data_IF_990782505019
#
_entry.id   IF_990782505019
#
_cell.length_a   1.000
_cell.length_b   1.000
_cell.length_c   1.000
_cell.angle_alpha   90.00
_cell.angle_beta   90.00
_cell.angle_gamma   90.00
#
_symmetry.space_group_name_H-M   'P 1'
#
loop_
_entity.id
_entity.type
_entity.pdbx_description
1 polymer ?
#
# COMPACT_ATOMS: atom_id res chain seq x y z
N UNK A 1 -24.38 15.37 20.82
CA UNK A 1 -24.75 13.80 19.99
C UNK A 1 -24.87 14.42 18.31
N UNK A 2 -23.54 14.54 17.31
CA UNK A 2 -23.78 15.42 16.38
C UNK A 2 -23.35 13.54 15.22
N UNK A 3 -24.54 13.58 14.44
CA UNK A 3 -24.08 12.52 13.63
C UNK A 3 -23.57 12.91 12.61
N UNK A 4 -22.24 12.40 12.11
CA UNK A 4 -21.03 12.70 10.86
C UNK A 4 -21.89 11.84 9.73
N UNK A 5 -22.01 12.87 8.82
CA UNK A 5 -22.11 12.60 7.60
C UNK A 5 -21.25 11.51 6.86
N UNK A 6 -21.43 10.27 6.48
CA UNK A 6 -21.00 9.13 5.49
C UNK A 6 -20.53 10.03 4.00
N UNK A 7 -19.36 10.22 3.34
CA UNK A 7 -18.96 10.56 2.21
C UNK A 7 -18.61 9.03 1.17
N UNK A 8 -19.01 8.85 0.20
CA UNK A 8 -18.82 7.65 -0.69
C UNK A 8 -17.38 6.85 -1.21
N UNK A 9 -17.26 6.23 -0.95
CA UNK A 9 -16.24 5.32 -1.07
C UNK A 9 -16.08 4.77 -2.82
N UNK A 10 -15.49 4.81 -3.53
CA UNK A 10 -14.68 4.18 -4.66
C UNK A 10 -15.46 2.20 -4.56
N UNK A 11 -15.77 2.25 -6.45
CA UNK A 11 -16.12 0.89 -6.16
C UNK A 11 -15.52 0.15 -6.47
N UNK A 12 -15.07 -1.48 -5.63
CA UNK A 12 -14.20 -1.95 -6.06
C UNK A 12 -15.42 -3.59 -6.52
N UNK A 13 -15.26 -4.34 -7.28
CA UNK A 13 -15.88 -5.40 -7.84
C UNK A 13 -15.39 -6.41 -6.94
N UNK A 14 -16.43 -7.37 -6.01
CA UNK A 14 -16.48 -8.00 -4.87
C UNK A 14 -16.79 -9.32 -5.52
N UNK A 15 -16.10 -10.21 -4.70
CA UNK A 15 -16.30 -11.94 -5.24
C UNK A 15 -16.40 -12.85 -4.02
N UNK A 16 -17.95 -13.03 -3.71
CA UNK A 16 -18.38 -14.11 -2.72
C UNK A 16 -19.07 -14.96 -2.88
N UNK A 17 -19.19 -16.21 -2.57
CA UNK A 17 -19.42 -17.20 -2.54
C UNK A 17 -21.38 -17.22 -1.41
N UNK A 18 -22.30 -17.38 -1.60
CA UNK A 18 -23.56 -16.82 -0.98
C UNK A 18 -23.89 -18.34 0.15
N UNK A 19 -23.83 -18.28 1.64
CA UNK A 19 -24.03 -19.14 2.13
C UNK A 19 -25.44 -18.35 2.71
N UNK A 20 -26.92 -19.13 2.83
CA UNK A 20 -28.32 -18.11 2.78
C UNK A 20 -28.21 -17.38 4.30
N UNK A 21 -28.38 -16.23 4.69
CA UNK A 21 -28.86 -15.80 5.49
C UNK A 21 -29.72 -14.69 4.97
N UNK A 22 -31.27 -14.36 4.84
CA UNK A 22 -31.89 -13.28 4.47
C UNK A 22 -31.91 -12.63 5.76
N UNK A 23 -31.74 -11.54 5.14
CA UNK A 23 -31.95 -9.72 5.64
C UNK A 23 -32.26 -8.86 4.80
N UNK A 24 -33.63 -8.98 4.24
CA UNK A 24 -34.38 -7.92 3.50
C UNK A 24 -34.25 -6.21 4.23
N UNK A 25 -33.49 -5.24 2.89
CA UNK A 25 -33.99 -4.18 3.54
C UNK A 25 -34.45 -3.65 1.70
N UNK A 26 -35.38 -2.25 1.93
CA UNK A 26 -36.24 -1.94 0.87
C UNK A 26 -35.42 -1.13 0.24
N UNK A 27 -34.79 -0.96 -0.69
CA UNK A 27 -34.09 0.06 -1.26
C UNK A 27 -34.56 1.21 -2.28
N UNK A 28 -35.08 2.47 -2.08
CA UNK A 28 -36.02 3.26 -2.71
C UNK A 28 -34.95 4.37 -4.11
N UNK A 29 -35.56 4.34 -4.80
CA UNK A 29 -34.99 4.70 -6.33
C UNK A 29 -34.23 6.02 -6.24
N UNK A 30 -33.31 5.78 -6.73
CA UNK A 30 -32.69 7.62 -7.30
C UNK A 30 -32.54 7.70 -8.40
N UNK A 31 -33.36 8.88 -9.33
CA UNK A 31 -32.58 8.98 -10.70
C UNK A 31 -31.49 10.10 -10.83
N UNK A 32 -30.49 10.04 -11.64
CA UNK A 32 -29.26 10.10 -11.99
C UNK A 32 -29.34 11.09 -13.65
N UNK A 33 -29.09 12.28 -13.26
CA UNK A 33 -29.16 13.26 -13.83
C UNK A 33 -27.35 13.55 -15.21
N UNK A 34 -27.45 13.22 -16.55
CA UNK A 34 -26.11 12.92 -16.90
C UNK A 34 -25.68 14.51 -16.84
N UNK A 35 -24.14 14.59 -16.80
CA UNK A 35 -23.27 15.90 -17.13
C UNK A 35 -22.54 15.49 -17.66
N UNK A 36 -23.06 16.69 -19.13
CA UNK A 36 -21.55 15.97 -20.09
C UNK A 36 -20.61 17.15 -19.99
N UNK A 37 -19.12 16.32 -19.90
CA UNK A 37 -17.91 17.16 -20.26
C UNK A 37 -17.58 17.27 -21.48
N UNK A 38 -17.50 18.41 -21.65
CA UNK A 38 -17.00 19.39 -22.30
C UNK A 38 -15.28 19.67 -22.62
N UNK A 39 -15.06 19.02 -24.08
CA UNK A 39 -13.22 19.37 -24.31
C UNK A 39 -12.72 20.71 -24.24
N UNK A 40 -11.38 20.61 -23.49
CA UNK A 40 -10.64 21.60 -23.15
C UNK A 40 -9.04 21.30 -24.29
N UNK A 41 -9.08 22.12 -25.19
CA UNK A 41 -8.00 22.31 -25.97
C UNK A 41 -7.05 23.24 -25.21
N UNK A 42 -5.50 22.04 -25.35
CA UNK A 42 -4.48 22.90 -24.53
C UNK A 42 -3.61 23.57 -25.61
N UNK A 43 -3.13 24.92 -25.42
CA UNK A 43 -2.43 26.50 -26.47
C UNK A 43 -1.22 25.56 -26.17
N UNK A 44 -0.15 25.52 -26.97
CA UNK A 44 1.15 25.64 -26.87
C UNK A 44 2.14 26.15 -26.11
N UNK A 45 3.36 25.92 -25.33
CA UNK A 45 4.13 26.51 -24.68
C UNK A 45 5.15 27.56 -25.39
N UNK A 46 5.33 28.87 -25.19
CA UNK A 46 6.11 29.81 -25.86
C UNK A 46 7.63 29.66 -25.58
N UNK A 47 8.60 29.66 -25.91
CA UNK A 47 9.80 29.50 -25.94
C UNK A 47 10.49 30.39 -25.28
N UNK A 48 11.65 29.76 -23.98
CA UNK A 48 12.34 30.81 -23.09
C UNK A 48 13.31 31.81 -23.97
N UNK A 49 13.63 33.02 -23.87
CA UNK A 49 14.30 33.57 -24.08
C UNK A 49 15.49 34.05 -22.59
N UNK A 50 16.51 33.70 -23.17
CA UNK A 50 17.61 34.59 -22.10
C UNK A 50 18.68 35.52 -21.98
N UNK A 51 17.80 36.26 -21.14
CA UNK A 51 17.95 37.82 -20.53
C UNK A 51 19.21 37.94 -19.56
N UNK A 52 20.29 38.40 -19.82
CA UNK A 52 21.56 38.72 -18.97
C UNK A 52 20.84 40.48 -18.13
N UNK A 53 21.23 39.97 -16.70
CA UNK A 53 21.20 41.03 -16.12
C UNK A 53 22.57 41.22 -15.18
N UNK A 54 22.75 42.27 -15.44
CA UNK A 54 23.82 42.76 -14.72
C UNK A 54 23.77 43.08 -12.65
N UNK A 55 24.57 42.80 -12.45
CA UNK A 55 24.96 43.02 -10.61
C UNK A 55 24.91 44.74 -10.83
N UNK A 56 24.62 45.16 -9.52
CA UNK A 56 25.00 46.44 -9.19
C UNK A 56 26.31 46.21 -7.87
N UNK A 57 26.86 46.63 -7.93
CA UNK A 57 27.73 47.09 -6.45
C UNK A 57 27.45 47.69 -5.08
N UNK A 58 27.59 47.00 -4.08
CA UNK A 58 27.04 47.15 -2.81
C UNK A 58 28.35 47.77 -2.39
N UNK A 59 28.15 48.89 -1.12
CA UNK A 59 29.29 48.93 -0.35
C UNK A 59 29.86 48.38 0.78
N UNK A 60 30.94 47.93 0.90
CA UNK A 60 31.31 47.32 2.25
C UNK A 60 31.58 48.09 3.55
N UNK A 61 30.50 47.63 4.42
CA UNK A 61 30.59 48.23 5.65
C UNK A 61 31.51 48.02 6.85
N UNK A 62 31.95 48.74 7.64
CA UNK A 62 33.02 48.89 8.27
C UNK A 62 32.70 47.62 9.78
N UNK A 63 33.92 47.35 10.09
CA UNK A 63 33.91 46.10 11.26
C UNK A 63 33.68 46.92 12.39
N UNK A 64 32.36 46.07 13.07
CA UNK A 64 31.98 46.34 14.83
C UNK A 64 33.38 45.79 16.01
N UNK A 65 33.53 46.43 16.61
CA UNK A 65 34.45 46.13 17.31
C UNK A 65 34.27 44.93 18.43
N UNK A 66 35.05 44.34 18.84
CA UNK A 66 36.26 43.23 19.35
C UNK A 66 34.79 42.28 20.45
N UNK A 67 34.25 41.60 19.79
CA UNK A 67 32.80 40.94 20.99
C UNK A 67 33.60 39.66 21.74
N UNK A 68 33.27 39.55 23.09
CA UNK A 68 33.66 38.75 24.48
C UNK A 68 33.25 37.45 23.49
N UNK A 69 34.29 36.14 23.82
CA UNK A 69 33.70 34.79 23.54
C UNK A 69 32.61 34.30 23.87
N UNK A 70 32.08 34.07 22.86
CA UNK A 70 30.37 33.02 23.21
C UNK A 70 30.38 31.97 23.84
N UNK A 71 30.41 32.19 25.13
CA UNK A 71 29.73 31.04 25.63
C UNK A 71 28.66 30.33 25.13
N UNK A 72 27.73 29.15 25.53
CA UNK A 72 26.90 28.63 25.22
C UNK A 72 25.75 29.18 25.63
N UNK A 73 25.04 29.74 25.01
CA UNK A 73 24.33 30.56 25.78
C UNK A 73 22.90 29.94 26.75
N UNK A 74 23.06 28.68 26.72
CA UNK A 74 22.24 27.79 27.26
C UNK A 74 22.78 27.51 28.96
N UNK A 75 23.79 28.48 29.05
CA UNK A 75 23.91 29.00 31.12
C UNK A 75 23.20 29.66 31.36
N UNK A 76 21.59 29.68 31.15
CA UNK A 76 20.99 29.82 31.79
C UNK A 76 20.63 28.95 33.33
N UNK A 77 19.98 29.25 34.00
CA UNK A 77 20.04 28.30 35.18
C UNK A 77 18.73 27.45 34.46
N UNK A 78 18.67 25.70 34.48
CA UNK A 78 18.02 24.87 33.40
C UNK A 78 17.14 24.68 34.34
N UNK A 79 17.16 24.63 36.18
CA UNK A 79 16.36 24.63 36.97
C UNK A 79 15.06 25.41 36.87
N UNK A 80 14.97 26.53 36.01
CA UNK A 80 13.75 27.73 35.81
C UNK A 80 13.18 27.37 34.61
N UNK A 81 13.35 26.58 33.60
CA UNK A 81 12.86 25.92 32.66
C UNK A 81 11.47 24.94 32.83
N UNK A 82 10.53 25.55 31.89
CA UNK A 82 9.49 24.36 32.20
C UNK A 82 9.81 23.41 31.66
N UNK A 83 8.78 21.73 32.27
CA UNK A 83 9.27 20.56 31.91
C UNK A 83 8.25 20.57 30.63
N UNK A 84 8.73 19.38 29.50
CA UNK A 84 7.81 19.62 28.28
C UNK A 84 7.64 18.07 27.64
N UNK A 85 8.12 17.42 28.67
CA UNK A 85 8.10 15.63 28.20
C UNK A 85 7.69 14.63 29.38
N UNK A 86 6.52 14.25 29.42
CA UNK A 86 5.66 13.06 30.54
C UNK A 86 6.69 12.18 30.66
N UNK A 87 7.12 11.62 29.47
CA UNK A 87 8.03 10.25 29.14
C UNK A 87 9.67 9.92 29.70
N UNK A 88 9.84 11.33 30.12
CA UNK A 88 11.58 11.61 30.95
C UNK A 88 11.87 12.88 30.96
N UNK A 89 13.14 13.24 31.46
CA UNK A 89 13.54 14.57 31.87
C UNK A 89 13.90 15.40 30.96
N UNK A 90 13.26 16.34 30.14
CA UNK A 90 13.40 17.42 29.41
C UNK A 90 13.01 18.79 29.32
N UNK A 91 13.19 19.62 29.21
CA UNK A 91 13.09 21.37 29.30
C UNK A 91 12.45 21.85 27.72
N UNK A 92 11.89 23.10 28.16
CA UNK A 92 11.13 23.23 27.03
C UNK A 92 12.33 24.40 26.97
N UNK A 93 13.23 24.37 26.02
CA UNK A 93 14.28 25.40 25.54
C UNK A 93 14.03 26.43 24.36
N UNK A 94 14.24 27.86 24.02
CA UNK A 94 14.20 28.54 23.29
C UNK A 94 15.01 28.19 22.22
N UNK A 95 14.19 27.99 20.95
CA UNK A 95 14.30 27.31 19.41
C UNK A 95 16.08 28.13 19.04
N UNK A 96 16.48 29.88 19.54
CA UNK A 96 17.38 30.18 19.55
C UNK A 96 18.70 29.59 20.26
N UNK A 97 18.39 29.12 21.03
CA UNK A 97 19.83 28.36 22.00
C UNK A 97 19.72 26.86 21.36
N UNK A 98 18.73 26.25 20.71
CA UNK A 98 19.23 24.76 20.42
C UNK A 98 19.50 24.82 18.66
N UNK A 99 20.43 24.30 18.92
CA UNK A 99 21.60 23.88 17.89
C UNK A 99 20.66 23.31 16.40
N UNK A 100 20.91 23.80 15.51
CA UNK A 100 20.06 23.93 13.81
C UNK A 100 19.89 22.24 13.59
N UNK A 101 20.75 21.55 14.03
CA UNK A 101 20.26 20.00 13.28
C UNK A 101 19.31 19.39 14.21
N UNK A 102 19.57 20.05 15.48
CA UNK A 102 18.34 19.32 16.20
C UNK A 102 17.14 20.11 15.91
N UNK A 103 17.16 21.04 16.15
CA UNK A 103 15.76 21.94 15.79
C UNK A 103 14.24 21.06 14.97
N UNK A 104 14.67 20.49 14.18
CA UNK A 104 13.78 19.53 13.29
C UNK A 104 13.62 18.29 13.93
N UNK A 105 14.02 17.67 14.93
CA UNK A 105 14.11 16.69 15.78
C UNK A 105 13.03 17.23 17.39
N UNK A 106 12.92 17.83 17.64
CA UNK A 106 12.31 18.40 18.76
C UNK A 106 10.83 18.28 18.50
N UNK A 107 10.19 17.92 20.00
CA UNK A 107 8.43 18.43 20.30
C UNK A 107 9.03 19.90 20.06
N UNK A 108 7.80 20.64 19.86
CA UNK A 108 7.47 22.33 20.09
C UNK A 108 7.43 22.59 21.23
N UNK A 109 7.66 23.45 22.10
CA UNK A 109 7.14 23.77 23.74
C UNK A 109 6.86 25.22 23.93
N UNK A 110 6.03 25.64 24.34
CA UNK A 110 5.84 27.17 24.47
C UNK A 110 5.39 28.01 23.20
N UNK A 111 5.47 29.02 23.48
CA UNK A 111 5.98 30.06 22.05
C UNK A 111 6.73 29.46 20.83
N UNK A 112 7.69 29.63 21.20
CA UNK A 112 9.30 29.12 20.53
C UNK A 112 10.29 28.57 20.79
N UNK A 113 9.92 27.45 21.54
CA UNK A 113 11.03 26.52 21.87
C UNK A 113 11.14 25.23 21.52
N UNK A 114 11.84 24.37 21.99
CA UNK A 114 11.68 22.91 21.23
C UNK A 114 12.14 21.82 22.92
N UNK A 115 12.05 21.04 22.94
CA UNK A 115 11.81 20.31 24.31
C UNK A 115 12.84 19.33 24.36
N UNK A 116 13.97 20.01 24.48
CA UNK A 116 15.16 19.66 24.54
C UNK A 116 15.47 18.52 26.24
N UNK A 117 15.92 17.20 25.43
CA UNK A 117 16.15 15.88 26.96
C UNK A 117 17.11 16.93 28.33
N UNK A 118 17.00 16.58 29.37
CA UNK A 118 17.72 17.15 30.36
C UNK A 118 19.28 16.75 30.30
N UNK A 119 19.19 15.26 29.80
CA UNK A 119 21.30 14.89 29.43
C UNK A 119 21.94 16.12 27.91
N UNK A 120 21.13 16.17 26.94
CA UNK A 120 21.65 16.81 25.94
C UNK A 120 21.75 18.53 27.13
N UNK A 121 21.19 18.97 27.08
CA UNK A 121 21.31 20.18 28.23
C UNK A 121 22.41 20.17 28.87
N UNK A 122 22.76 19.14 29.54
CA UNK A 122 23.97 19.02 30.43
C UNK A 122 25.23 18.49 30.13
N UNK A 123 25.09 17.62 29.08
CA UNK A 123 26.19 17.81 28.27
C UNK A 123 26.64 18.74 27.47
N UNK A 124 25.45 19.70 26.82
CA UNK A 124 26.11 21.29 26.25
C UNK A 124 26.49 22.06 26.98
N UNK A 125 26.87 21.78 28.46
CA UNK A 125 27.09 22.35 29.51
C UNK A 125 28.60 22.39 29.27
N UNK A 126 29.34 20.90 29.14
CA UNK A 126 30.40 20.61 29.31
C UNK A 126 30.91 20.73 27.63
N UNK A 127 29.92 21.10 26.62
CA UNK A 127 30.30 21.35 25.58
C UNK A 127 30.49 21.05 24.27
N UNK A 128 30.13 19.29 24.49
CA UNK A 128 29.68 18.68 23.76
C UNK A 128 28.64 17.45 24.25
N UNK A 129 27.62 17.02 23.39
CA UNK A 129 26.65 15.80 23.54
C UNK A 129 27.20 14.52 22.56
N UNK A 130 27.85 13.75 22.59
CA UNK A 130 27.74 12.25 22.43
C UNK A 130 26.65 10.81 22.80
N UNK A 131 25.90 10.78 21.74
CA UNK A 131 25.00 9.53 22.38
C UNK A 131 25.77 8.68 22.59
N UNK A 132 25.29 7.14 23.60
CA UNK A 132 25.67 6.45 24.47
C UNK A 132 25.36 4.92 22.85
N UNK A 133 26.29 4.26 22.70
CA UNK A 133 25.80 3.59 21.25
C UNK A 133 25.94 2.19 21.88
N UNK A 134 24.75 1.70 21.30
CA UNK A 134 23.84 0.87 21.68
C UNK A 134 23.80 -0.11 20.45
N UNK A 135 22.76 -1.56 20.85
CA UNK A 135 22.79 -2.49 19.55
C UNK A 135 20.69 -2.07 19.33
N UNK A 136 20.29 -2.02 18.17
CA UNK A 136 19.07 -1.21 17.64
C UNK A 136 18.07 -2.99 17.19
N UNK A 137 17.39 -2.70 16.47
CA UNK A 137 16.41 -3.55 15.59
C UNK A 137 17.36 -4.28 15.25
N UNK A 138 17.00 -5.50 14.97
CA UNK A 138 17.52 -6.79 13.99
C UNK A 138 19.27 -6.78 14.54
N UNK A 139 19.60 -5.81 15.24
CA UNK A 139 21.26 -6.35 15.75
C UNK A 139 21.73 -5.07 15.26
N UNK A 140 21.43 -4.06 14.47
CA UNK A 140 21.98 -3.37 14.01
C UNK A 140 22.57 -1.84 14.76
N UNK A 141 23.53 -1.48 14.50
CA UNK A 141 24.41 0.02 15.49
C UNK A 141 23.25 0.65 15.72
N UNK A 142 23.04 1.39 16.50
CA UNK A 142 22.11 2.69 17.29
C UNK A 142 23.07 3.34 18.07
N UNK A 143 22.01 4.29 18.37
CA UNK A 143 22.36 5.16 19.88
C UNK A 143 21.23 5.13 20.63
N UNK A 144 21.56 5.68 22.02
CA UNK A 144 20.19 5.42 23.10
C UNK A 144 20.07 7.10 22.75
N UNK A 145 18.79 7.30 22.45
CA UNK A 145 18.12 8.58 22.35
C UNK A 145 17.12 8.62 23.17
N UNK A 146 16.63 10.16 23.57
CA UNK A 146 15.69 10.01 24.78
C UNK A 146 14.19 9.79 24.21
N UNK A 147 13.88 9.20 24.62
CA UNK A 147 11.90 9.04 24.90
C UNK A 147 11.27 10.30 24.52
N UNK A 148 11.62 11.48 24.99
CA UNK A 148 11.28 12.75 24.79
C UNK A 148 11.56 13.52 23.07
N UNK A 149 12.19 13.01 21.84
CA UNK A 149 12.54 12.68 20.33
C UNK A 149 10.79 12.09 20.18
N UNK A 150 10.37 12.91 19.57
CA UNK A 150 8.69 12.52 18.92
C UNK A 150 9.11 11.17 18.09
N UNK A 151 10.29 11.13 16.85
CA UNK A 151 10.25 10.16 16.38
C UNK A 151 10.37 8.92 17.40
N UNK A 152 11.46 9.03 18.38
CA UNK A 152 11.68 7.32 19.45
C UNK A 152 10.58 7.21 19.81
N UNK A 153 9.84 8.37 20.40
CA UNK A 153 8.10 8.36 21.23
C UNK A 153 7.60 7.37 20.25
N UNK A 154 7.25 7.61 19.09
CA UNK A 154 6.54 7.03 18.34
C UNK A 154 6.77 5.54 17.62
N UNK A 155 8.01 5.08 18.46
CA UNK A 155 8.57 4.03 17.78
C UNK A 155 8.70 3.05 19.47
N UNK A 156 8.35 3.94 21.06
CA UNK A 156 9.12 3.43 22.18
C UNK A 156 8.36 2.05 21.97
N UNK A 157 7.57 1.43 21.79
CA UNK A 157 7.13 0.35 22.07
C UNK A 157 8.26 -1.35 21.04
N UNK A 158 9.14 -0.73 19.94
CA UNK A 158 9.70 -1.18 19.09
C UNK A 158 11.39 -1.01 19.15
N UNK A 159 11.54 -0.41 20.02
CA UNK A 159 13.37 0.53 19.70
C UNK A 159 13.44 -0.69 21.08
N UNK A 160 14.75 -1.40 21.06
CA UNK A 160 15.33 -1.80 22.17
C UNK A 160 15.69 -1.16 23.24
N UNK A 161 15.47 -1.69 24.90
CA UNK A 161 16.28 -0.28 25.46
C UNK A 161 17.74 -0.78 25.18
N UNK A 162 17.99 -1.93 25.56
CA UNK A 162 19.82 -2.66 25.42
C UNK A 162 20.32 -1.61 26.50
N UNK A 163 21.62 -1.33 26.52
CA UNK A 163 22.45 -0.42 27.41
C UNK A 163 21.99 0.79 27.39
N UNK A 164 20.76 1.54 26.92
CA UNK A 164 20.28 3.11 27.38
C UNK A 164 19.54 2.67 28.35
N UNK A 165 18.73 3.77 29.24
CA UNK A 165 18.58 4.15 30.62
C UNK A 165 17.28 4.29 30.45
N UNK A 166 16.39 4.27 31.52
CA UNK A 166 14.59 3.82 31.13
C UNK A 166 14.02 4.66 30.59
N UNK A 167 14.60 5.90 30.31
CA UNK A 167 14.17 7.14 29.21
C UNK A 167 14.40 7.28 28.28
N UNK A 168 15.10 6.47 28.05
CA UNK A 168 16.08 6.43 26.23
C UNK A 168 15.40 4.59 25.75
N UNK A 169 15.71 4.99 24.32
CA UNK A 169 15.73 4.08 23.37
C UNK A 169 17.13 3.74 22.54
N UNK A 170 17.39 2.85 22.03
CA UNK A 170 18.24 2.33 21.30
C UNK A 170 17.58 2.67 20.00
N UNK A 171 17.74 4.28 19.20
CA UNK A 171 17.57 4.37 18.29
C UNK A 171 18.33 3.93 17.07
N UNK A 172 17.98 3.22 15.78
CA UNK A 172 19.11 2.60 14.77
C UNK A 172 19.84 3.78 14.23
N UNK A 173 21.29 3.61 13.91
CA UNK A 173 21.70 4.59 13.37
C UNK A 173 21.05 5.03 11.87
N UNK A 174 20.79 4.06 11.24
CA UNK A 174 20.38 4.25 9.71
C UNK A 174 18.47 3.36 9.76
N UNK A 175 17.84 4.50 9.65
CA UNK A 175 16.27 4.19 9.45
C UNK A 175 16.27 2.50 8.71
N UNK A 176 15.41 1.69 9.48
CA UNK A 176 15.38 0.45 8.66
C UNK A 176 13.98 0.56 7.74
N UNK A 177 13.21 1.09 7.73
CA UNK A 177 12.25 1.63 6.42
C UNK A 177 12.55 1.78 5.40
N UNK A 178 13.25 3.49 5.08
CA UNK A 178 13.80 4.11 4.19
C UNK A 178 15.36 3.82 3.87
N UNK A 179 16.08 3.17 4.47
CA UNK A 179 17.92 2.97 4.53
C UNK A 179 18.44 4.70 4.51
N UNK A 180 17.90 5.08 4.53
CA UNK A 180 18.21 6.77 5.44
C UNK A 180 19.13 6.71 6.51
N UNK A 181 20.35 7.97 6.69
CA UNK A 181 20.32 8.34 7.74
C UNK A 181 19.55 8.89 9.30
N UNK A 182 19.11 7.89 10.23
CA UNK A 182 18.46 8.55 11.42
C UNK A 182 18.32 9.88 12.24
N UNK A 183 19.60 10.32 11.78
CA UNK A 183 20.56 11.21 12.81
C UNK A 183 20.86 10.53 14.23
N UNK A 184 20.55 9.48 14.78
CA UNK A 184 20.65 8.97 15.86
C UNK A 184 22.26 8.84 16.10
N UNK A 185 23.16 8.22 15.13
CA UNK A 185 24.24 8.27 15.33
C UNK A 185 25.59 8.96 15.07
N UNK A 186 25.25 10.47 14.66
CA UNK A 186 25.79 11.14 14.37
C UNK A 186 26.84 12.02 15.19
N UNK A 187 28.11 12.39 15.08
CA UNK A 187 28.99 12.93 15.03
C UNK A 187 29.28 13.86 16.65
N UNK A 188 27.79 13.40 17.07
CA UNK A 188 27.51 14.30 18.47
C UNK A 188 27.24 16.10 18.30
N UNK A 189 25.93 16.85 19.18
CA UNK A 189 26.55 17.81 19.06
C UNK A 189 27.18 18.69 19.60
N UNK A 190 28.28 19.12 19.12
CA UNK A 190 28.79 20.47 19.38
C UNK A 190 28.61 21.95 19.12
N UNK A 191 28.61 22.47 20.34
CA UNK A 191 28.19 23.73 20.31
C UNK A 191 29.96 24.49 19.93
N UNK A 192 30.21 24.40 18.88
CA UNK A 192 31.05 25.98 18.67
C UNK A 192 30.41 27.26 18.59
N UNK A 193 31.46 28.19 19.13
CA UNK A 193 30.83 29.58 19.40
C UNK A 193 30.60 29.36 17.78
N UNK A 194 29.57 30.42 16.55
CA UNK A 194 29.63 30.91 16.40
C UNK A 194 31.02 32.64 15.56
N UNK A 195 32.07 31.68 15.74
CA UNK A 195 32.78 33.19 15.32
C UNK A 195 32.07 33.18 13.82
N UNK A 196 32.37 34.61 13.55
CA UNK A 196 32.06 35.01 11.81
C UNK A 196 33.15 34.07 10.86
N UNK A 197 32.83 33.29 10.39
CA UNK A 197 33.18 32.46 9.75
C UNK A 197 33.55 33.09 8.07
N UNK A 198 35.07 33.45 7.71
CA UNK A 198 35.24 33.51 6.29
C UNK A 198 34.81 32.30 5.60
N UNK A 199 33.69 31.64 5.33
CA UNK A 199 33.51 30.55 4.61
C UNK A 199 35.31 30.40 3.76
N UNK A 200 35.75 29.00 3.83
CA UNK A 200 36.98 28.36 3.41
C UNK A 200 35.95 28.00 2.46
N UNK A 201 36.03 27.91 1.20
CA UNK A 201 35.50 27.64 -0.44
C UNK A 201 35.64 25.74 0.07
N UNK A 202 33.87 25.25 0.36
CA UNK A 202 33.79 23.90 0.82
C UNK A 202 34.48 22.88 0.20
N UNK A 203 35.54 22.50 1.11
CA UNK A 203 35.57 20.85 0.62
C UNK A 203 34.92 19.91 -0.06
N UNK A 204 34.53 19.46 -1.04
CA UNK A 204 34.02 19.12 -1.46
C UNK A 204 33.38 17.73 -0.30
N UNK A 205 32.21 17.80 0.23
CA UNK A 205 31.26 16.68 0.67
C UNK A 205 31.97 15.69 0.39
N UNK A 206 32.24 14.71 1.09
CA UNK A 206 32.34 13.27 1.08
C UNK A 206 31.14 12.60 0.55
N UNK A 207 30.98 12.30 -0.52
CA UNK A 207 29.29 11.36 -1.59
C UNK A 207 29.14 10.48 -0.30
N UNK A 208 27.76 10.71 0.46
CA UNK A 208 27.23 10.15 0.81
C UNK A 208 27.31 8.69 0.89
N UNK A 209 27.54 7.37 1.70
CA UNK A 209 28.16 6.38 1.37
C UNK A 209 26.82 5.87 0.38
N UNK A 210 26.73 5.28 -0.17
CA UNK A 210 25.67 5.01 -1.19
C UNK A 210 24.56 4.39 -0.50
N UNK A 211 23.37 4.29 -0.41
CA UNK A 211 22.06 3.33 0.18
C UNK A 211 22.82 2.00 0.06
N UNK A 212 23.36 1.09 1.45
CA UNK A 212 23.46 0.13 1.39
C UNK A 212 22.45 -1.23 0.51
N UNK A 213 21.16 -0.35 0.53
CA UNK A 213 20.26 -1.26 0.00
C UNK A 213 19.17 -0.12 -1.19
N UNK A 214 19.38 -1.14 -2.03
CA UNK A 214 18.18 -0.44 -3.49
C UNK A 214 17.90 -1.80 -4.36
N UNK A 215 16.66 -1.26 -4.96
CA UNK A 215 15.96 -2.32 -6.26
C UNK A 215 17.83 -2.79 -6.83
N UNK A 216 18.79 -2.18 -7.08
CA UNK A 216 19.71 -3.10 -7.92
C UNK A 216 20.79 -3.55 -7.23
N UNK A 217 20.55 -3.69 -5.56
CA UNK A 217 21.13 -3.95 -4.33
C UNK A 217 20.43 -5.14 -3.54
N UNK A 218 19.82 -6.03 -3.83
CA UNK A 218 19.20 -6.52 -2.30
C UNK A 218 19.80 -6.72 -1.31
N UNK A 219 18.88 -6.94 0.05
CA UNK A 219 19.61 -6.89 0.95
C UNK A 219 19.87 -8.63 0.48
N UNK A 220 21.33 -9.24 0.87
CA UNK A 220 21.36 -10.67 1.06
C UNK A 220 21.38 -11.37 2.35
N UNK A 221 21.35 -11.08 3.04
CA UNK A 221 20.60 -11.09 4.93
C UNK A 221 19.52 -10.43 5.06
N UNK A 222 18.44 -10.86 6.13
CA UNK A 222 17.53 -10.20 6.67
C UNK A 222 17.53 -9.32 7.23
N UNK A 223 17.26 -7.90 7.05
CA UNK A 223 17.14 -6.61 7.25
C UNK A 223 16.55 -6.47 9.19
N UNK A 224 15.39 -7.17 8.84
CA UNK A 224 14.66 -7.42 9.99
C UNK A 224 14.17 -8.55 10.45
N UNK A 225 14.06 -9.12 11.97
CA UNK A 225 13.75 -10.05 12.70
C UNK A 225 11.86 -10.03 12.73
N UNK A 226 11.37 -10.61 11.90
CA UNK A 226 10.40 -11.07 11.97
C UNK A 226 9.28 -11.26 12.93
N UNK A 227 9.90 -11.81 13.90
CA UNK A 227 9.93 -12.89 15.41
C UNK A 227 9.62 -11.43 16.24
N UNK A 228 9.86 -9.95 16.02
CA UNK A 228 9.53 -8.63 16.88
C UNK A 228 8.19 -8.42 16.69
N UNK A 229 7.17 -9.17 16.15
CA UNK A 229 5.94 -8.61 15.21
C UNK A 229 4.49 -9.69 16.22
N UNK A 230 3.91 -9.70 15.84
CA UNK A 230 2.79 -11.14 16.22
C UNK A 230 2.34 -11.15 14.90
N UNK A 231 2.63 -12.62 14.99
CA UNK A 231 2.03 -13.23 14.00
C UNK A 231 0.76 -13.10 13.90
N UNK A 232 0.19 -12.76 11.94
CA UNK A 232 -1.43 -12.55 12.22
C UNK A 232 -2.02 -13.44 10.88
N UNK A 233 -1.62 -14.06 10.27
CA UNK A 233 -1.37 -15.47 9.04
C UNK A 233 0.15 -16.32 8.82
N UNK A 234 -0.08 -17.13 8.10
CA UNK A 234 0.76 -18.40 7.98
C UNK A 234 1.71 -16.96 7.24
N UNK A 235 3.24 -17.10 7.28
CA UNK A 235 4.01 -16.49 6.28
C UNK A 235 4.05 -15.02 6.64
N UNK A 236 3.47 -14.32 7.43
CA UNK A 236 2.96 -12.79 7.84
C UNK A 236 2.93 -12.20 9.50
N UNK A 237 3.15 -11.68 9.77
CA UNK A 237 3.59 -10.58 11.25
C UNK A 237 2.77 -9.65 11.13
N UNK A 238 2.58 -9.16 12.10
CA UNK A 238 1.17 -7.97 12.29
C UNK A 238 2.55 -6.61 12.14
N UNK A 239 2.67 -5.63 11.66
CA UNK A 239 3.72 -4.59 11.30
C UNK A 239 2.81 -3.41 11.70
N UNK A 240 3.33 -2.59 12.86
CA UNK A 240 2.40 -1.35 13.13
C UNK A 240 2.68 -0.10 11.58
N UNK A 241 1.09 0.06 12.03
CA UNK A 241 0.94 1.12 10.54
C UNK A 241 1.85 2.03 10.46
N UNK A 242 2.56 2.61 11.36
CA UNK A 242 3.38 3.73 11.36
C UNK A 242 4.82 3.52 10.34
N UNK A 243 5.19 2.09 10.50
CA UNK A 243 6.46 1.14 9.78
C UNK A 243 5.86 0.72 8.49
N UNK A 244 4.35 0.78 8.12
CA UNK A 244 3.68 0.09 6.71
C UNK A 244 3.62 1.79 5.98
N UNK A 245 4.38 2.02 4.57
CA UNK A 245 4.36 2.97 3.72
C UNK A 245 2.67 3.17 3.42
N UNK A 246 2.12 4.55 3.29
CA UNK A 246 0.58 4.46 3.08
C UNK A 246 0.24 3.85 1.29
N UNK A 247 0.60 3.94 0.78
CA UNK A 247 0.57 3.06 -0.65
C UNK A 247 0.34 1.37 -0.36
N UNK A 248 0.89 0.62 0.99
CA UNK A 248 1.01 -0.63 0.52
C UNK A 248 -0.29 -1.08 1.66
N UNK A 249 -0.45 -0.06 2.30
CA UNK A 249 -2.10 -0.26 3.29
C UNK A 249 -3.05 -0.63 2.98
N UNK A 250 -3.28 -0.22 1.57
CA UNK A 250 -4.77 -0.79 1.05
C UNK A 250 -4.52 -2.01 0.24
N UNK A 251 -3.37 -2.91 0.22
CA UNK A 251 -3.55 -3.91 -0.06
C UNK A 251 -3.12 -5.07 1.27
N UNK A 252 -3.27 -4.43 2.25
CA UNK A 252 -2.76 -5.55 3.46
C UNK A 252 -4.15 -5.47 4.32
N UNK A 253 -4.41 -6.71 5.21
CA UNK A 253 -5.05 -6.65 6.05
C UNK A 253 -4.53 -6.08 7.48
N UNK A 254 -5.84 -5.24 7.70
CA UNK A 254 -5.48 -5.02 9.40
C UNK A 254 -5.51 -5.97 10.51
N UNK A 255 -4.18 -5.58 11.40
CA UNK A 255 -4.12 -6.78 12.47
C UNK A 255 -4.26 -5.73 13.56
N UNK A 256 -4.13 -6.46 15.16
CA UNK A 256 -3.56 -5.78 16.28
C UNK A 256 -5.15 -4.76 16.68
N UNK A 257 -6.02 -4.99 16.11
CA UNK A 257 -7.31 -3.92 16.26
C UNK A 257 -7.32 -2.68 15.62
N UNK A 258 -6.98 -2.69 14.39
CA UNK A 258 -6.38 -1.69 13.19
C UNK A 258 -5.41 -0.90 13.84
N UNK A 259 -4.24 -1.54 15.03
CA UNK A 259 -3.25 -0.61 14.85
C UNK A 259 -1.92 -0.91 13.65
N UNK A 260 -1.92 -2.03 13.73
CA UNK A 260 -1.20 -2.42 12.16
C UNK A 260 -1.47 -3.10 11.29
N UNK A 261 -0.58 -3.11 9.82
CA UNK A 261 -1.37 -4.06 8.83
C UNK A 261 -0.45 -5.33 9.34
N UNK A 262 -1.07 -7.01 8.32
CA UNK A 262 -0.28 -7.85 8.67
C UNK A 262 0.54 -8.23 7.10
N UNK A 263 1.49 -8.06 7.02
CA UNK A 263 2.96 -8.08 6.26
C UNK A 263 3.60 -9.16 5.96
N UNK A 264 3.68 -10.31 4.89
CA UNK A 264 4.19 -10.68 4.51
C UNK A 264 5.57 -11.23 4.93
N UNK A 265 6.29 -12.20 5.41
CA UNK A 265 8.03 -12.32 6.39
C UNK A 265 8.08 -11.54 5.08
N UNK A 266 8.65 -12.41 4.03
CA UNK A 266 9.57 -11.37 2.82
C UNK A 266 9.58 -9.58 2.83
N UNK A 267 8.60 -9.61 2.64
CA UNK A 267 8.56 -7.75 2.65
C UNK A 267 9.69 -7.43 4.31
N UNK A 268 8.92 -8.04 5.37
CA UNK A 268 9.11 -7.22 6.54
C UNK A 268 10.90 -7.90 6.60
N UNK A 269 11.50 -9.26 6.12
CA UNK A 269 12.80 -9.49 6.02
C UNK A 269 13.78 -8.40 5.25
N UNK A 270 13.60 -7.75 4.34
CA UNK A 270 14.02 -6.66 3.38
C UNK A 270 13.71 -5.82 3.28
N UNK A 271 12.54 -4.80 4.29
CA UNK A 271 11.58 -3.90 4.62
C UNK A 271 11.50 -3.43 3.04
N UNK A 272 10.72 -4.15 2.60
CA UNK A 272 10.53 -4.15 1.04
C UNK A 272 11.57 -4.06 -0.30
N UNK A 273 12.49 -3.96 0.10
CA UNK A 273 13.23 -4.53 -1.09
C UNK A 273 13.19 -5.56 -1.38
N UNK A 274 12.62 -6.16 -2.20
CA UNK A 274 12.02 -7.54 -2.66
C UNK A 274 11.69 -7.61 -4.35
N UNK A 275 11.81 -9.15 -4.59
CA UNK A 275 11.10 -8.95 -6.05
C UNK A 275 10.39 -10.71 -5.61
N UNK A 276 8.99 -10.74 -5.71
CA UNK A 276 8.12 -11.70 -5.09
C UNK A 276 8.92 -13.16 -6.12
N UNK A 277 9.04 -14.34 -6.19
CA UNK A 277 9.03 -15.36 -6.97
C UNK A 277 8.50 -15.51 -8.34
N UNK A 278 8.61 -15.51 -9.79
CA UNK A 278 8.39 -15.83 -10.75
C UNK A 278 7.49 -16.81 -10.59
N UNK A 279 6.05 -17.17 -11.23
CA UNK A 279 5.36 -18.14 -11.57
C UNK A 279 4.00 -17.92 -12.72
N UNK A 280 3.41 -19.28 -13.12
CA UNK A 280 2.72 -19.36 -14.62
C UNK A 280 1.91 -18.78 -13.80
N UNK A 281 0.77 -18.12 -14.13
CA UNK A 281 -0.64 -18.13 -13.52
C UNK A 281 -1.22 -18.39 -14.59
N UNK A 282 -3.13 -18.53 -14.56
CA UNK A 282 -4.12 -18.74 -15.50
C UNK A 282 -3.83 -18.10 -16.95
N UNK A 283 -4.31 -19.37 -17.57
CA UNK A 283 -3.86 -18.99 -19.12
C UNK A 283 -2.63 -19.10 -19.53
N UNK A 284 -1.58 -19.37 -18.61
CA UNK A 284 -0.07 -19.53 -19.15
C UNK A 284 0.73 -17.86 -19.06
N UNK A 285 -0.19 -16.70 -18.27
CA UNK A 285 0.34 -15.69 -17.96
C UNK A 285 1.52 -15.80 -17.14
N UNK A 286 2.36 -14.53 -17.19
CA UNK A 286 3.07 -14.23 -15.85
C UNK A 286 2.79 -13.87 -14.74
N UNK A 287 2.67 -14.34 -13.89
CA UNK A 287 2.77 -14.14 -12.23
C UNK A 287 3.70 -13.94 -11.39
N UNK A 288 3.38 -13.45 -10.16
CA UNK A 288 4.12 -13.61 -8.85
C UNK A 288 3.51 -14.44 -7.97
N UNK A 289 4.38 -14.84 -6.89
CA UNK A 289 3.87 -15.33 -5.51
C UNK A 289 3.65 -14.97 -4.56
N UNK A 290 2.37 -14.40 -4.43
CA UNK A 290 2.13 -13.42 -3.49
C UNK A 290 1.41 -14.33 -2.53
N UNK A 291 1.31 -13.82 -1.03
CA UNK A 291 1.12 -14.35 -0.03
C UNK A 291 -0.59 -14.26 -0.13
N UNK A 292 -0.78 -15.41 0.53
CA UNK A 292 -2.47 -15.19 1.31
C UNK A 292 -2.74 -14.50 1.87
N UNK A 293 -2.30 -13.91 2.48
CA UNK A 293 -2.37 -13.53 3.60
C UNK A 293 -2.76 -11.81 3.00
N UNK A 294 -2.60 -11.33 1.97
CA UNK A 294 -3.21 -10.17 1.05
C UNK A 294 -4.77 -10.30 0.78
N UNK A 295 -5.22 -9.84 0.93
CA UNK A 295 -7.02 -10.03 1.01
C UNK A 295 -7.59 -10.29 -0.25
N UNK A 296 -6.73 -9.74 -1.21
CA UNK A 296 -7.17 -10.03 -2.54
C UNK A 296 -7.34 -10.74 -3.56
N UNK A 297 -5.33 -11.42 -2.53
CA UNK A 297 -5.51 -13.01 -2.67
C UNK A 297 -6.27 -14.13 -2.02
N UNK A 298 -6.26 -13.98 -1.12
CA UNK A 298 -7.01 -14.91 0.28
C UNK A 298 -8.91 -15.20 -0.57
N UNK A 299 -8.94 -14.08 -1.29
CA UNK A 299 -10.71 -13.91 -1.79
C UNK A 299 -10.71 -14.30 -3.67
N UNK A 300 -9.55 -14.84 -3.89
CA UNK A 300 -9.24 -15.35 -5.01
C UNK A 300 -8.51 -17.08 -4.85
N UNK A 301 -8.51 -17.16 -3.63
CA UNK A 301 -7.55 -18.52 -3.82
C UNK A 301 -7.71 -19.54 -4.20
N UNK A 302 -8.96 -19.98 -4.53
CA UNK A 302 -9.51 -21.02 -5.39
C UNK A 302 -9.95 -20.87 -6.64
N UNK A 303 -9.71 -19.75 -7.24
CA UNK A 303 -9.19 -19.80 -8.58
C UNK A 303 -7.68 -18.87 -9.17
N UNK A 304 -7.20 -18.81 -8.32
CA UNK A 304 -5.24 -18.60 -8.84
C UNK A 304 -4.49 -20.14 -8.46
N UNK A 305 -3.96 -20.69 -9.27
CA UNK A 305 -2.90 -21.55 -9.52
C UNK A 305 -1.84 -21.51 -8.05
N UNK A 306 -1.52 -22.51 -7.34
CA UNK A 306 -0.19 -22.42 -6.84
C UNK A 306 0.79 -22.37 -7.43
N UNK A 307 1.31 -23.33 -8.61
CA UNK A 307 2.44 -23.09 -9.28
C UNK A 307 3.42 -23.33 -8.73
N UNK A 308 4.58 -22.72 -8.84
CA UNK A 308 5.56 -22.98 -7.95
C UNK A 308 5.94 -22.42 -6.48
N UNK A 309 5.01 -21.40 -6.19
CA UNK A 309 4.59 -20.60 -5.03
C UNK A 309 4.28 -21.54 -3.59
N UNK A 310 5.34 -21.21 -2.82
CA UNK A 310 4.82 -22.00 -1.24
C UNK A 310 3.27 -22.18 -1.05
N UNK A 311 3.05 -22.91 -0.29
CA UNK A 311 1.69 -23.45 0.50
C UNK A 311 0.51 -22.11 0.34
N UNK A 312 1.08 -21.82 1.00
CA UNK A 312 0.61 -19.83 1.83
C UNK A 312 0.35 -18.95 0.91
N UNK A 313 0.86 -19.18 -0.54
CA UNK A 313 1.00 -18.13 -1.46
C UNK A 313 0.23 -18.78 -3.07
N UNK A 314 -0.06 -17.94 -3.67
CA UNK A 314 -1.21 -18.18 -4.91
C UNK A 314 -0.56 -17.36 -5.75
N UNK A 315 0.00 -17.89 -7.33
CA UNK A 315 0.45 -17.53 -8.58
C UNK A 315 -0.75 -16.29 -8.81
N UNK A 316 -0.56 -14.79 -8.78
CA UNK A 316 -1.31 -13.71 -9.21
C UNK A 316 -0.82 -13.40 -10.42
N UNK A 317 -1.74 -13.04 -11.39
CA UNK A 317 -1.01 -13.10 -12.61
C UNK A 317 -1.09 -11.46 -12.64
N UNK A 318 0.72 -10.89 -13.47
CA UNK A 318 1.03 -9.61 -13.44
C UNK A 318 -0.55 -8.54 -14.24
N UNK A 319 -0.99 -9.52 -15.00
CA UNK A 319 -2.29 -8.79 -15.73
C UNK A 319 -3.26 -9.78 -15.68
N UNK A 320 -4.54 -8.82 -15.24
CA UNK A 320 -5.79 -9.73 -15.55
C UNK A 320 -5.41 -10.39 -16.87
N UNK A 321 -6.30 -11.45 -16.55
CA UNK A 321 -6.28 -11.80 -17.62
C UNK A 321 -7.34 -11.97 -18.69
N UNK A 322 -8.80 -11.77 -18.85
CA UNK A 322 -9.97 -10.80 -19.02
C UNK A 322 -9.84 -9.44 -19.39
N UNK A 323 -9.38 -8.36 -19.08
CA UNK A 323 -9.09 -7.49 -19.64
C UNK A 323 -8.05 -6.76 -19.76
N UNK A 324 -6.90 -7.48 -19.25
CA UNK A 324 -5.14 -6.75 -19.77
C UNK A 324 -4.69 -5.62 -18.87
N UNK A 325 -5.66 -5.43 -18.04
CA UNK A 325 -4.86 -4.23 -16.59
C UNK A 325 -4.38 -4.85 -15.72
N UNK A 326 -3.42 -3.81 -15.46
CA UNK A 326 -2.27 -4.49 -14.28
C UNK A 326 -2.83 -4.87 -12.81
N UNK A 327 -2.20 -6.17 -12.11
CA UNK A 327 -3.01 -6.05 -11.02
C UNK A 327 -2.64 -6.07 -9.87
N UNK A 328 -1.13 -5.65 -9.94
CA UNK A 328 -0.26 -4.70 -9.25
C UNK A 328 0.52 -6.04 -8.37
N UNK A 329 0.17 -7.14 -8.91
CA UNK A 329 1.57 -8.57 -8.48
C UNK A 329 2.72 -7.84 -8.52
N UNK A 330 2.73 -7.63 -9.90
CA UNK A 330 4.21 -7.68 -10.62
C UNK A 330 5.23 -5.86 -10.35
N UNK A 331 4.30 -5.11 -9.27
CA UNK A 331 4.37 -4.23 -9.12
C UNK A 331 4.99 -3.79 -7.57
N UNK A 332 4.89 -5.15 -6.62
CA UNK A 332 5.36 -5.15 -5.53
C UNK A 332 6.92 -4.91 -5.39
N UNK A 333 7.63 -3.77 -4.60
CA UNK A 333 8.90 -3.64 -3.85
C UNK A 333 10.00 -3.41 -5.13
N UNK A 334 10.34 -4.27 -5.47
CA UNK A 334 11.59 -4.00 -6.65
C UNK A 334 11.03 -4.88 -7.85
N UNK A 335 10.09 -5.16 -8.11
CA UNK A 335 9.61 -5.67 -9.49
C UNK A 335 9.70 -4.76 -10.37
N UNK A 336 9.95 -5.25 -11.76
CA UNK A 336 10.27 -4.63 -12.61
C UNK A 336 9.04 -4.89 -13.83
N UNK A 337 8.20 -5.39 -13.16
CA UNK A 337 7.15 -5.83 -13.73
C UNK A 337 7.33 -7.21 -14.86
N UNK A 338 6.19 -7.79 -16.00
CA UNK A 338 6.76 -8.92 -16.55
C UNK A 338 7.59 -8.83 -17.71
N UNK A 339 7.93 -10.27 -17.43
CA UNK A 339 9.57 -9.98 -18.68
C UNK A 339 9.09 -9.85 -19.86
N UNK A 340 7.85 -10.59 -19.94
CA UNK A 340 6.86 -10.06 -21.61
C UNK A 340 6.82 -8.56 -22.13
N UNK A 341 6.86 -7.96 -21.46
CA UNK A 341 6.91 -6.67 -21.02
C UNK A 341 5.34 -6.27 -20.65
N UNK A 342 4.42 -4.96 -20.81
CA UNK A 342 3.25 -4.43 -20.63
C UNK A 342 2.16 -5.40 -20.78
N UNK A 343 1.29 -4.97 -20.09
CA UNK A 343 -0.17 -5.99 -19.76
C UNK A 343 -0.74 -5.30 -21.48
N UNK A 344 -0.78 -6.25 -22.27
CA UNK A 344 -0.85 -6.34 -23.97
C UNK A 344 -2.74 -6.52 -24.36
N UNK A 345 -3.46 -6.57 -23.41
CA UNK A 345 -5.07 -6.91 -23.53
C UNK A 345 -4.70 -8.34 -23.14
N UNK A 346 -5.57 -9.03 -22.98
CA UNK A 346 -6.76 -10.51 -22.33
C UNK A 346 -5.59 -11.35 -22.82
N UNK A 347 -5.30 -11.92 -22.30
CA UNK A 347 -4.47 -13.33 -22.42
C UNK A 347 -5.25 -14.14 -22.74
N UNK A 348 -6.49 -14.66 -22.69
CA UNK A 348 -7.54 -15.32 -22.70
C UNK A 348 -8.01 -15.66 -24.43
N UNK A 349 -8.47 -16.30 -24.69
CA UNK A 349 -9.05 -16.34 -26.48
C UNK A 349 -10.35 -15.91 -26.06
N UNK A 350 -10.82 -15.23 -26.89
CA UNK A 350 -12.49 -14.97 -26.29
C UNK A 350 -13.04 -15.98 -27.61
N UNK A 351 -14.59 -15.64 -26.56
CA UNK A 351 -15.48 -16.96 -27.26
C UNK A 351 -16.55 -16.34 -27.31
N UNK A 352 -17.73 -16.88 -27.40
CA UNK A 352 -19.00 -16.29 -27.51
C UNK A 352 -19.61 -14.86 -28.54
N UNK A 353 -18.91 -15.05 -29.55
CA UNK A 353 -19.29 -13.80 -30.48
C UNK A 353 -18.07 -12.44 -29.65
N UNK A 354 -17.40 -12.89 -28.19
CA UNK A 354 -16.85 -11.90 -28.00
C UNK A 354 -17.12 -11.40 -26.39
N UNK A 355 -18.25 -12.43 -25.82
CA UNK A 355 -18.81 -11.66 -24.65
C UNK A 355 -18.79 -13.16 -23.51
N UNK A 356 -17.87 -13.44 -23.62
CA UNK A 356 -16.86 -14.44 -22.54
C UNK A 356 -15.20 -15.06 -23.18
N UNK A 357 -14.46 -15.30 -22.21
CA UNK A 357 -13.52 -15.57 -22.77
C UNK A 357 -13.26 -17.52 -22.37
N UNK A 358 -12.29 -18.27 -22.55
CA UNK A 358 -12.13 -19.55 -23.06
C UNK A 358 -11.76 -19.71 -21.36
N UNK A 359 -11.67 -20.25 -20.48
CA UNK A 359 -10.85 -20.32 -19.16
C UNK A 359 -10.65 -22.37 -19.43
N UNK A 360 -9.27 -22.35 -19.03
CA UNK A 360 -9.33 -24.34 -18.97
C UNK A 360 -10.17 -24.96 -17.64
N UNK A 361 -10.79 -26.04 -18.15
CA UNK A 361 -11.98 -26.41 -17.49
C UNK A 361 -11.95 -27.34 -15.58
N UNK A 362 -10.18 -27.07 -16.05
CA UNK A 362 -9.83 -27.27 -14.74
C UNK A 362 -9.90 -26.23 -13.26
N UNK A 363 -10.27 -25.11 -14.15
CA UNK A 363 -10.08 -23.94 -13.30
C UNK A 363 -11.54 -23.22 -13.29
N UNK A 364 -12.48 -24.18 -14.00
CA UNK A 364 -14.07 -23.78 -13.76
C UNK A 364 -14.69 -24.91 -12.41
N UNK A 365 -15.61 -24.22 -11.55
CA UNK A 365 -16.05 -24.93 -10.44
C UNK A 365 -16.81 -26.17 -11.64
N UNK A 366 -16.44 -27.45 -10.98
CA UNK A 366 -17.17 -28.79 -11.98
C UNK A 366 -18.81 -29.07 -11.80
N UNK A 367 -19.28 -28.13 -10.77
CA UNK A 367 -20.66 -28.07 -10.94
C UNK A 367 -21.55 -27.14 -12.08
N UNK A 368 -20.43 -26.43 -12.48
CA UNK A 368 -20.66 -25.00 -13.96
C UNK A 368 -20.22 -25.93 -15.11
N UNK A 369 -19.44 -26.96 -15.21
CA UNK A 369 -19.14 -28.02 -16.21
C UNK A 369 -20.47 -27.97 -17.51
N UNK A 370 -21.43 -28.38 -16.77
CA UNK A 370 -22.61 -29.07 -17.43
C UNK A 370 -23.27 -27.56 -18.31
N UNK A 371 -23.44 -26.52 -17.45
CA UNK A 371 -23.88 -25.10 -18.09
C UNK A 371 -23.06 -24.16 -18.94
N UNK A 372 -21.78 -24.58 -19.33
CA UNK A 372 -20.90 -23.52 -20.19
C UNK A 372 -20.76 -24.36 -21.51
N UNK A 373 -20.35 -23.46 -22.58
CA UNK A 373 -19.85 -24.29 -23.89
C UNK A 373 -18.37 -24.60 -24.12
N UNK A 374 -18.02 -25.07 -24.48
CA UNK A 374 -16.67 -25.95 -24.90
C UNK A 374 -16.11 -24.27 -25.82
N UNK A 375 -15.05 -24.19 -25.83
CA UNK A 375 -14.54 -23.02 -26.52
C UNK A 375 -14.04 -23.99 -27.96
N UNK A 376 -13.92 -25.16 -28.69
CA UNK A 376 -13.78 -25.67 -29.57
C UNK A 376 -12.21 -25.40 -30.40
N UNK A 377 -11.86 -26.17 -31.41
CA UNK A 377 -10.77 -26.17 -32.10
C UNK A 377 -9.58 -26.73 -31.20
N UNK A 378 -8.75 -25.93 -31.08
CA UNK A 378 -7.51 -26.95 -30.28
C UNK A 378 -7.59 -26.16 -29.17
N UNK A 379 -8.71 -25.44 -28.78
CA UNK A 379 -8.92 -25.15 -26.74
C UNK A 379 -10.05 -25.88 -26.50
N UNK A 380 -9.61 -27.49 -26.67
CA UNK A 380 -10.96 -29.00 -26.33
C UNK A 380 -11.07 -28.90 -24.86
N UNK A 381 -10.12 -28.24 -23.66
CA UNK A 381 -10.07 -28.58 -22.28
C UNK A 381 -10.52 -27.54 -21.81
N UNK A 382 -10.90 -26.13 -22.43
CA UNK A 382 -11.72 -25.07 -22.40
C UNK A 382 -12.96 -24.69 -22.17
N UNK A 383 -13.61 -24.21 -21.40
CA UNK A 383 -14.90 -23.68 -20.93
C UNK A 383 -15.05 -22.40 -21.32
N UNK A 384 -16.11 -21.92 -22.62
CA UNK A 384 -16.50 -20.52 -22.78
C UNK A 384 -17.35 -19.88 -21.52
N UNK A 385 -16.92 -19.04 -20.57
CA UNK A 385 -16.97 -18.43 -19.65
C UNK A 385 -17.40 -17.09 -20.02
N UNK A 386 -18.80 -16.47 -19.95
CA UNK A 386 -19.13 -15.16 -20.13
C UNK A 386 -18.83 -13.85 -19.22
N UNK A 387 -18.24 -13.02 -19.89
CA UNK A 387 -17.92 -11.86 -19.16
C UNK A 387 -18.36 -11.32 -18.04
N UNK A 388 -19.55 -11.02 -18.08
CA UNK A 388 -20.87 -10.37 -17.20
C UNK A 388 -20.98 -11.73 -16.08
N UNK A 389 -20.68 -13.07 -16.29
CA UNK A 389 -20.45 -13.83 -14.83
C UNK A 389 -19.14 -14.28 -14.27
N UNK A 390 -18.31 -13.56 -14.42
CA UNK A 390 -17.30 -12.86 -13.52
C UNK A 390 -17.69 -12.31 -12.20
N UNK A 391 -18.65 -11.37 -13.03
CA UNK A 391 -19.15 -10.70 -11.48
C UNK A 391 -19.55 -11.52 -10.94
N UNK A 392 -19.16 -11.78 -9.16
CA UNK A 392 -19.98 -12.41 -8.50
C UNK A 392 -21.78 -12.26 -8.19
N UNK A 393 -21.86 -11.14 -8.24
CA UNK A 393 -23.05 -9.88 -7.23
C UNK A 393 -23.37 -9.89 -8.83
N UNK A 394 -23.32 -10.42 -10.00
CA UNK A 394 -23.91 -10.90 -11.32
C UNK A 394 -25.57 -10.98 -10.60
N UNK A 395 -26.72 -10.41 -11.16
CA UNK A 395 -27.88 -10.59 -11.37
C UNK A 395 -28.52 -10.40 -12.68
N UNK A 396 -28.97 -11.98 -13.38
CA UNK A 396 -29.39 -11.33 -14.55
C UNK A 396 -30.52 -10.30 -14.61
N UNK A 397 -30.91 -8.94 -15.69
CA UNK A 397 -31.69 -8.68 -15.99
C UNK A 397 -33.40 -9.50 -16.10
N UNK A 398 -33.93 -9.01 -15.01
CA UNK A 398 -35.34 -10.04 -15.00
C UNK A 398 -36.44 -9.99 -16.48
N UNK A 399 -36.53 -10.73 -16.73
CA UNK A 399 -37.73 -10.74 -18.21
C UNK A 399 -39.04 -12.04 -18.27
N UNK A 400 -40.03 -11.45 -18.72
CA UNK A 400 -40.70 -12.49 -18.85
C UNK A 400 -40.91 -12.68 -20.39
N UNK A 401 -41.40 -14.33 -20.41
CA UNK A 401 -41.46 -14.70 -22.03
C UNK A 401 -43.09 -15.61 -21.79
N UNK A 402 -43.16 -15.90 -23.52
CA UNK A 402 -43.90 -17.63 -23.15
C UNK A 402 -43.47 -18.50 -23.85
N UNK A 403 -43.61 -19.46 -23.30
CA UNK A 403 -43.27 -21.01 -23.77
C UNK A 403 -44.65 -21.90 -24.43
N UNK A 404 -44.48 -22.49 -25.55
CA UNK A 404 -45.75 -23.67 -25.28
C UNK A 404 -45.38 -24.63 -24.11
N UNK A 405 -44.50 -24.96 -23.78
CA UNK A 405 -43.99 -25.59 -22.72
C UNK A 405 -45.05 -25.30 -21.01
N UNK A 406 -44.33 -24.02 -20.79
CA UNK A 406 -44.25 -23.44 -19.46
C UNK A 406 -45.42 -21.94 -19.46
N UNK A 407 -46.09 -21.75 -20.27
CA UNK A 407 -47.25 -20.73 -20.76
C UNK A 407 -46.37 -19.64 -20.32
N UNK A 408 -47.21 -18.51 -19.62
CA UNK A 408 -46.27 -17.36 -19.50
C UNK A 408 -45.09 -17.62 -18.45
N UNK A 409 -44.21 -17.09 -18.36
CA UNK A 409 -43.05 -17.36 -17.65
C UNK A 409 -42.34 -16.18 -17.38
N UNK A 410 -41.83 -16.16 -15.53
CA UNK A 410 -40.82 -15.12 -15.42
C UNK A 410 -39.13 -15.46 -15.13
N UNK A 411 -38.53 -14.91 -15.91
CA UNK A 411 -36.44 -15.91 -16.02
C UNK A 411 -35.64 -14.11 -15.88
N UNK A 412 -34.67 -14.41 -16.29
CA UNK A 412 -33.46 -13.58 -16.26
C UNK A 412 -32.84 -13.64 -17.59
N UNK A 413 -32.70 -12.64 -17.76
CA UNK A 413 -31.48 -12.46 -19.48
C UNK A 413 -30.24 -12.46 -19.37
N UNK A 414 -29.74 -13.79 -19.56
CA UNK A 414 -28.20 -14.53 -19.46
C UNK A 414 -27.98 -14.64 -21.34
N UNK A 415 -26.66 -14.69 -21.32
CA UNK A 415 -25.86 -15.00 -22.22
C UNK A 415 -26.04 -15.65 -22.76
N UNK A 416 -26.14 -15.32 -24.13
CA UNK A 416 -26.27 -17.02 -24.93
C UNK A 416 -25.41 -17.91 -25.07
N UNK A 417 -23.74 -17.89 -24.56
CA UNK A 417 -22.84 -18.47 -24.49
C UNK A 417 -23.30 -19.89 -23.20
N UNK A 418 -24.22 -19.83 -22.71
CA UNK A 418 -24.49 -20.81 -21.54
C UNK A 418 -25.10 -21.75 -22.16
N UNK A 419 -25.12 -23.12 -21.77
CA UNK A 419 -25.31 -24.50 -22.51
C UNK A 419 -26.65 -24.48 -21.57
N UNK A 420 -27.53 -23.98 -21.97
CA UNK A 420 -28.65 -24.06 -21.26
C UNK A 420 -29.71 -25.39 -21.51
N UNK A 421 -30.31 -26.45 -20.73
CA UNK A 421 -30.25 -27.77 -20.56
C UNK A 421 -32.05 -27.59 -21.52
N UNK A 422 -32.25 -26.72 -21.64
CA UNK A 422 -33.84 -26.15 -22.41
C UNK A 422 -33.75 -25.98 -23.69
N UNK A 423 -33.32 -26.40 -25.07
CA UNK A 423 -33.76 -26.35 -26.16
C UNK A 423 -35.45 -25.77 -26.63
N UNK A 424 -35.85 -24.78 -25.78
CA UNK A 424 -36.83 -24.39 -26.05
C UNK A 424 -36.63 -22.93 -27.09
N UNK A 425 -37.23 -22.82 -27.75
CA UNK A 425 -37.13 -21.43 -28.54
C UNK A 425 -38.11 -20.67 -27.40
N UNK A 426 -36.93 -19.48 -26.81
CA UNK A 426 -37.55 -18.98 -25.97
C UNK A 426 -37.27 -17.53 -26.80
N UNK A 427 -38.20 -16.47 -26.07
CA UNK A 427 -38.48 -15.61 -27.31
C UNK A 427 -37.15 -14.63 -27.29
N UNK A 428 -36.82 -13.65 -27.64
CA UNK A 428 -35.94 -12.90 -27.78
C UNK A 428 -36.12 -11.37 -27.27
N UNK A 429 -37.69 -11.40 -27.17
CA UNK A 429 -38.23 -9.82 -27.18
C UNK A 429 -37.83 -8.98 -26.06
N UNK A 430 -37.29 -9.16 -25.12
CA UNK A 430 -37.28 -8.34 -24.37
C UNK A 430 -35.77 -8.62 -23.45
N UNK A 431 -35.11 -8.94 -23.70
CA UNK A 431 -33.46 -9.23 -23.42
C UNK A 431 -32.34 -8.40 -24.35
N UNK A 432 -31.25 -8.16 -24.36
CA UNK A 432 -30.29 -7.63 -25.09
C UNK A 432 -29.66 -8.70 -26.16
N UNK A 433 -29.22 -7.84 -26.75
CA UNK A 433 -28.63 -8.47 -28.20
C UNK A 433 -27.40 -9.95 -27.41
N UNK A 434 -27.61 -10.96 -28.02
CA UNK A 434 -26.97 -12.16 -27.76
C UNK A 434 -27.63 -12.98 -26.30
N UNK A 435 -28.61 -12.06 -25.80
CA UNK A 435 -29.12 -13.06 -24.49
C UNK A 435 -30.01 -13.50 -24.72
N UNK A 436 -30.49 -14.83 -23.81
CA UNK A 436 -31.94 -15.49 -23.71
C UNK A 436 -32.18 -15.18 -22.67
N UNK A 437 -33.80 -15.13 -22.39
CA UNK A 437 -34.70 -15.55 -21.22
C UNK A 437 -35.02 -16.03 -20.55
N UNK A 438 -34.35 -16.56 -19.60
CA UNK A 438 -34.13 -18.15 -19.05
C UNK A 438 -34.62 -18.26 -18.31
N UNK A 439 -35.95 -19.06 -17.68
CA UNK A 439 -37.18 -19.16 -16.73
C UNK A 439 -36.28 -19.11 -15.58
N UNK A 440 -36.74 -18.95 -14.31
CA UNK A 440 -36.50 -19.14 -13.16
C UNK A 440 -36.77 -20.60 -12.48
N UNK A 441 -37.84 -20.83 -12.82
CA UNK A 441 -38.68 -22.43 -12.91
C UNK A 441 -38.36 -23.30 -14.02
N UNK A 442 -38.21 -24.69 -13.71
CA UNK A 442 -38.23 -25.36 -14.20
C UNK A 442 -39.61 -26.04 -14.73
N UNK A 443 -39.97 -26.48 -15.82
CA UNK A 443 -41.54 -27.32 -16.16
C UNK A 443 -42.29 -28.13 -14.86
N UNK A 444 -41.16 -28.50 -13.79
CA UNK A 444 -41.61 -29.16 -12.75
C UNK A 444 -41.63 -28.37 -11.47
N UNK A 445 -41.21 -26.73 -11.78
CA UNK A 445 -41.34 -25.91 -10.37
C UNK A 445 -39.98 -26.32 -9.63
N UNK A 446 -39.02 -26.54 -9.83
CA UNK A 446 -37.62 -26.63 -9.81
C UNK A 446 -36.95 -25.30 -9.83
N UNK A 447 -36.25 -24.88 -9.18
CA UNK A 447 -35.17 -23.82 -9.89
C UNK A 447 -34.01 -24.20 -10.41
N UNK A 448 -34.05 -23.34 -11.44
CA UNK A 448 -33.47 -23.29 -12.42
C UNK A 448 -31.58 -23.09 -11.95
N UNK A 449 -31.64 -22.10 -11.18
CA UNK A 449 -30.03 -21.91 -10.65
C UNK A 449 -29.57 -21.15 -11.29
N UNK A 450 -30.54 -20.29 -12.47
CA UNK A 450 -29.81 -18.94 -12.82
C UNK A 450 -29.80 -17.94 -12.28
N UNK A 451 -28.64 -17.24 -12.43
CA UNK A 451 -27.71 -16.08 -11.86
C UNK A 451 -28.99 -15.44 -11.58
N UNK A 452 -29.79 -14.37 -10.28
CA UNK A 452 -30.71 -13.25 -10.23
C UNK A 452 -32.15 -13.73 -10.09
N UNK A 453 -32.58 -15.07 -10.52
CA UNK A 453 -33.73 -16.26 -9.99
C UNK A 453 -34.04 -15.96 -8.35
N UNK A 454 -35.28 -16.06 -7.61
CA UNK A 454 -35.62 -16.05 -6.71
C UNK A 454 -35.52 -17.25 -5.82
#
# INVERSE_FOLDING_TARGET
MKLTQCTPRLRISILFIVSSLFISCAADNMEADVIVFGQSDDPAAPPYTEDALSSPDIATPTPPDKQTEPTCPMAGDAGQLAECCDLGPAKCVPMEFVPDGLQNQLATCGSNGGCVPQRIIDSLKAGNYTPKVCTSLGGSEGACISTCIPKVADFITFLPQDICEDDERCAPCIDPLTGEDSGACGDGITCQPQSASSEPEPEPEPEPAPDPFSCDNLPSEPIADVNLFNPCCDGAHCVPSALVPPEDQEFLATCDNNTGYCVPDPIIETGGFFVAETCISIGGSEGRCVSTCVPEVAEKMDNLPISTCAANERCSPCCDPFTGEETGACSQGCDTGPSLGYCAGPSLPTCCSGLGHCIEQELVPSDQHENLKDCGGDLKDFLCVPDEMQDPAYAGTPCSGNSFLLGSYEGVCLPGCLKLPLKFTFDKTVCPEHHTCTPCTDPFGGSTGAPGCP
#
